data_IF_001607761385
#
_entry.id   IF_001607761385
#
_cell.length_a   1.000
_cell.length_b   1.000
_cell.length_c   1.000
_cell.angle_alpha   90.00
_cell.angle_beta   90.00
_cell.angle_gamma   90.00
#
_symmetry.space_group_name_H-M   'P 1'
#
loop_
_entity.id
_entity.type
_entity.pdbx_description
1 polymer ?
#
# COMPACT_ATOMS: atom_id res chain seq x y z
N UNK A 1 -16.87 11.45 -1.49
CA UNK A 1 -15.66 12.03 -2.96
C UNK A 1 -14.60 11.51 -2.75
N UNK A 2 -13.64 11.59 -4.36
CA UNK A 2 -12.64 10.84 -4.42
C UNK A 2 -11.58 11.19 -3.69
N UNK A 3 -11.73 12.33 -2.63
CA UNK A 3 -10.54 12.71 -1.61
C UNK A 3 -11.30 12.39 -0.49
N UNK A 4 -11.70 11.09 0.26
CA UNK A 4 -12.05 10.83 1.30
C UNK A 4 -10.63 10.88 2.21
N UNK A 5 -10.18 11.47 3.02
CA UNK A 5 -8.53 10.99 3.85
C UNK A 5 -9.19 9.97 4.83
N UNK A 6 -7.85 9.35 4.76
CA UNK A 6 -7.67 8.16 6.27
C UNK A 6 -6.80 8.43 7.07
N UNK A 7 -7.37 8.84 8.37
CA UNK A 7 -6.07 8.63 9.62
C UNK A 7 -5.65 7.11 10.19
N UNK A 8 -4.85 6.80 9.60
CA UNK A 8 -4.49 5.69 10.01
C UNK A 8 -3.13 5.62 11.41
N UNK A 9 -3.03 4.35 12.26
CA UNK A 9 -1.70 4.19 12.91
C UNK A 9 -1.37 3.26 11.72
N UNK A 10 -0.03 3.38 11.25
CA UNK A 10 1.10 2.49 10.82
C UNK A 10 2.07 1.74 11.16
N UNK A 11 2.71 1.07 10.72
CA UNK A 11 4.27 0.08 11.52
C UNK A 11 4.87 0.79 9.93
N UNK A 12 5.80 0.89 9.51
CA UNK A 12 7.09 1.26 8.28
C UNK A 12 7.47 -0.62 8.35
N UNK A 13 7.38 -1.09 6.90
CA UNK A 13 7.64 -2.47 7.12
C UNK A 13 8.94 -2.40 5.82
N UNK A 14 9.18 -1.64 5.27
CA UNK A 14 10.13 -1.04 4.40
C UNK A 14 10.26 0.04 4.01
N UNK A 15 11.85 0.27 3.71
CA UNK A 15 11.90 2.17 3.37
C UNK A 15 13.30 1.84 2.45
N UNK A 16 13.07 2.22 1.62
CA UNK A 16 14.12 2.50 0.48
C UNK A 16 14.67 3.85 0.86
N UNK A 17 16.51 3.50 0.88
CA UNK A 17 17.15 4.50 1.12
C UNK A 17 18.10 4.88 -0.02
N UNK A 18 17.98 4.46 -1.01
CA UNK A 18 18.38 4.44 -2.18
C UNK A 18 18.17 5.04 -3.41
N UNK A 19 18.52 5.54 -4.43
CA UNK A 19 17.81 6.07 -5.80
C UNK A 19 18.90 6.88 -6.59
N UNK A 20 18.04 7.51 -7.84
CA UNK A 20 18.61 8.17 -8.62
C UNK A 20 18.77 9.60 -7.79
N UNK A 21 18.60 10.21 -6.82
CA UNK A 21 17.63 11.58 -6.37
C UNK A 21 17.95 11.85 -4.86
N UNK A 22 19.06 11.71 -4.64
CA UNK A 22 19.91 11.34 -3.01
C UNK A 22 18.92 12.58 -1.82
N UNK A 23 18.52 13.55 -1.88
CA UNK A 23 18.22 14.66 -1.80
C UNK A 23 17.01 14.83 -0.81
N UNK A 24 16.08 14.15 -1.00
CA UNK A 24 14.88 13.13 -0.58
C UNK A 24 14.72 12.03 -0.11
N UNK A 25 14.73 12.24 1.70
CA UNK A 25 14.27 11.13 2.16
C UNK A 25 13.17 11.17 3.18
N UNK A 26 12.61 9.50 3.07
CA UNK A 26 13.21 8.60 2.80
C UNK A 26 11.78 8.50 1.00
N UNK A 27 12.31 8.02 0.37
CA UNK A 27 12.07 8.51 -1.14
C UNK A 27 11.05 7.58 -1.28
N UNK A 28 10.76 6.19 -0.53
CA UNK A 28 9.74 5.53 -0.44
C UNK A 28 9.35 4.39 0.48
N UNK A 29 8.34 3.94 1.13
CA UNK A 29 8.09 3.67 2.19
C UNK A 29 7.05 2.83 2.16
N UNK A 30 7.03 1.81 2.92
CA UNK A 30 5.66 0.40 2.68
C UNK A 30 5.62 0.62 4.13
N UNK A 31 3.95 0.51 4.50
CA UNK A 31 3.66 1.03 6.05
C UNK A 31 2.83 -0.24 5.76
N UNK A 32 2.46 -1.13 7.04
CA UNK A 32 0.86 -1.73 7.26
C UNK A 32 0.42 -1.46 8.54
N UNK A 33 -1.19 -1.40 7.73
CA UNK A 33 -1.87 -0.44 9.05
C UNK A 33 -2.29 -0.95 10.17
N UNK A 34 -2.14 -0.91 11.28
CA UNK A 34 -2.11 -1.21 12.78
C UNK A 34 -3.20 -1.84 13.23
N UNK A 35 -4.53 -0.48 12.69
CA UNK A 35 -5.80 -0.15 13.25
C UNK A 35 -6.71 0.03 12.50
N UNK A 36 -7.01 -0.35 11.55
CA UNK A 36 -8.47 0.13 11.10
C UNK A 36 -9.28 0.15 10.85
N UNK A 37 -10.55 0.70 10.60
CA UNK A 37 -11.52 0.38 10.68
C UNK A 37 -12.28 -0.38 9.42
N UNK A 38 -13.59 -1.03 10.08
CA UNK A 38 -14.16 -1.49 8.67
C UNK A 38 -14.85 -0.77 7.91
N UNK A 39 -15.34 0.31 8.01
CA UNK A 39 -15.93 0.81 6.87
C UNK A 39 -14.46 1.88 6.00
N UNK A 40 -13.33 1.98 6.45
CA UNK A 40 -12.06 2.39 5.76
C UNK A 40 -11.33 0.92 5.03
N UNK A 41 -11.62 0.14 5.65
CA UNK A 41 -11.12 -1.06 5.05
C UNK A 41 -12.06 -1.69 3.82
N UNK A 42 -13.11 -1.24 4.10
CA UNK A 42 -13.91 -1.71 2.68
C UNK A 42 -13.73 -0.24 1.87
N UNK A 43 -13.54 0.73 2.37
CA UNK A 43 -13.18 1.91 1.20
C UNK A 43 -12.07 1.58 0.35
N UNK A 44 -11.27 1.05 1.08
CA UNK A 44 -9.65 1.05 0.71
C UNK A 44 -9.88 0.04 -0.54
N UNK A 45 -10.83 -1.38 -0.47
CA UNK A 45 -10.86 -2.79 -0.64
C UNK A 45 -11.42 -2.18 -2.37
N UNK A 46 -12.41 -1.66 -2.00
CA UNK A 46 -13.35 -0.67 -3.25
C UNK A 46 -12.39 -0.16 -3.98
N UNK A 47 -11.41 0.55 -3.51
CA UNK A 47 -11.04 1.39 -4.49
C UNK A 47 -9.56 0.47 -5.09
N UNK A 48 -8.90 -0.23 -4.41
CA UNK A 48 -8.07 -1.47 -5.11
C UNK A 48 -8.54 -2.00 -5.82
N UNK A 49 -10.42 -2.60 -6.07
CA UNK A 49 -10.98 -3.36 -6.85
C UNK A 49 -11.14 -2.84 -8.19
N UNK A 50 -11.53 -1.55 -7.93
CA UNK A 50 -11.78 -0.56 -9.11
C UNK A 50 -10.98 -0.17 -9.99
N UNK A 51 -9.41 0.13 -9.34
CA UNK A 51 -8.51 0.18 -9.79
C UNK A 51 -7.88 -0.96 -10.72
N UNK A 52 -7.82 -2.02 -10.25
CA UNK A 52 -7.70 -3.52 -10.87
C UNK A 52 -8.70 -3.63 -11.74
N UNK A 53 -10.30 -3.99 -12.09
CA UNK A 53 -10.93 -3.76 -12.97
C UNK A 53 -10.66 -2.46 -14.06
N UNK A 54 -10.09 -1.50 -13.69
CA UNK A 54 -9.62 -0.29 -15.04
C UNK A 54 -8.28 -0.57 -15.75
N UNK A 55 -7.35 -1.53 -14.65
CA UNK A 55 -6.44 -2.25 -15.18
C UNK A 55 -5.93 -3.60 -15.37
N UNK A 56 -6.82 -3.86 -16.31
CA UNK A 56 -7.23 -4.80 -17.07
C UNK A 56 -5.63 -5.21 -17.93
N UNK A 57 -4.66 -5.21 -17.74
CA UNK A 57 -3.44 -5.51 -18.43
C UNK A 57 -2.64 -5.53 -17.58
N UNK A 58 -2.61 -6.10 -16.28
CA UNK A 58 -1.46 -5.99 -15.45
C UNK A 58 -1.03 -7.01 -15.09
N UNK A 59 -0.66 -8.20 -14.93
CA UNK A 59 -0.08 -9.67 -15.22
C UNK A 59 0.18 -9.96 -13.27
N UNK A 60 -1.06 -10.68 -13.42
CA UNK A 60 -1.26 -11.21 -11.73
C UNK A 60 0.04 -12.02 -11.10
N UNK A 61 1.38 -11.99 -11.70
CA UNK A 61 2.55 -12.12 -10.81
C UNK A 61 3.30 -11.15 -9.97
N UNK A 62 2.59 -9.88 -10.19
CA UNK A 62 3.47 -8.99 -9.54
C UNK A 62 2.54 -8.62 -7.96
N UNK A 63 1.51 -9.56 -7.51
CA UNK A 63 0.82 -9.41 -6.70
C UNK A 63 1.05 -10.75 -5.23
N UNK A 64 2.30 -10.70 -5.31
CA UNK A 64 2.43 -12.10 -4.42
C UNK A 64 3.06 -11.45 -3.14
N UNK A 65 1.57 -11.43 -2.43
CA UNK A 65 1.89 -10.97 -0.96
C UNK A 65 2.98 -11.86 -0.35
N UNK A 66 4.29 -11.51 -0.37
CA UNK A 66 5.62 -11.96 0.23
C UNK A 66 4.86 -11.91 2.13
N UNK A 67 3.81 -13.48 2.34
CA UNK A 67 4.20 -14.19 3.32
C UNK A 67 5.86 -14.75 3.89
N UNK A 68 5.89 -13.58 4.68
CA UNK A 68 7.59 -13.82 5.56
C UNK A 68 7.25 -14.70 6.78
N UNK A 69 7.44 -16.14 6.74
CA UNK A 69 6.96 -16.65 7.72
C UNK A 69 8.47 -16.44 8.74
N UNK A 70 8.01 -16.39 9.83
CA UNK A 70 8.88 -15.72 10.95
C UNK A 70 9.53 -17.16 11.69
N UNK A 71 10.99 -17.39 11.31
CA UNK A 71 11.77 -18.44 12.02
C UNK A 71 12.86 -17.93 12.83
#
# INVERSE_FOLDING_TARGET
>A
APDKQLKAKAEVVWSNIYGPDDEINPRGMGVIFLNISEEDQRFISKAVNQHIADTEKVPTEQMATLVVDAE
#
